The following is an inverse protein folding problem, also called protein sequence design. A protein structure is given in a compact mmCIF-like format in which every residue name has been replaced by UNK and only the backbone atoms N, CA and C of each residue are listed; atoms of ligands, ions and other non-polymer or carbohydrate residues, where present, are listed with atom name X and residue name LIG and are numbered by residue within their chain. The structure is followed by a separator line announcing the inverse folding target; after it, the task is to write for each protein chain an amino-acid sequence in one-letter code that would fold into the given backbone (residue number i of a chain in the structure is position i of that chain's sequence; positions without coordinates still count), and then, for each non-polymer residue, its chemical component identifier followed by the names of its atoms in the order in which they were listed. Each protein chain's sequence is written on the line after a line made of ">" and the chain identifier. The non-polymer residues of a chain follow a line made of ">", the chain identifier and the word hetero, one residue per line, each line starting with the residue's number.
data_IF_219604585947
#
_entry.id   IF_219604585947
#
_cell.length_a   1.000
_cell.length_b   1.000
_cell.length_c   1.000
_cell.angle_alpha   90.00
_cell.angle_beta   90.00
_cell.angle_gamma   90.00
#
_symmetry.space_group_name_H-M   'P 1'
#
loop_
_entity.id
_entity.type
_entity.pdbx_description
1 polymer ?
#
# COMPACT_ATOMS: atom_id res chain seq x y z
N UNK A 1 -7.85 -22.08 10.67
CA UNK A 1 -6.75 -22.45 9.53
C UNK A 1 -5.99 -23.40 9.40
N UNK A 2 -6.31 -24.93 8.72
CA UNK A 2 -5.51 -25.58 8.62
C UNK A 2 -4.29 -25.61 8.18
N UNK A 3 -3.26 -25.76 8.61
CA UNK A 3 -1.85 -25.52 8.41
C UNK A 3 -1.40 -26.28 7.09
N UNK A 4 -1.98 -27.43 6.92
CA UNK A 4 -1.76 -28.22 5.70
C UNK A 4 -1.55 -27.88 4.04
N UNK A 5 -2.75 -27.43 3.99
CA UNK A 5 -3.78 -27.09 3.26
C UNK A 5 -4.11 -25.71 3.05
N UNK A 6 -3.11 -25.03 3.65
CA UNK A 6 -3.22 -23.37 3.60
C UNK A 6 -2.48 -23.15 1.93
N UNK A 7 -3.49 -22.79 0.90
CA UNK A 7 -3.05 -22.14 -0.13
C UNK A 7 -2.74 -20.52 -0.17
N UNK A 8 -3.90 -19.89 0.90
CA UNK A 8 -4.16 -18.66 0.78
C UNK A 8 -5.05 -17.78 -0.62
N UNK A 9 -5.73 -18.99 -1.28
CA UNK A 9 -6.43 -18.33 -2.26
C UNK A 9 -7.55 -18.13 -1.78
N UNK A 10 -8.43 -17.24 -1.76
CA UNK A 10 -9.70 -16.70 -1.95
C UNK A 10 -10.67 -17.70 -2.18
N UNK A 11 -11.37 -18.51 -1.70
CA UNK A 11 -12.42 -19.63 -2.14
C UNK A 11 -13.45 -18.71 -3.25
N UNK A 12 -14.18 -20.00 -3.91
CA UNK A 12 -14.13 -19.55 -5.31
C UNK A 12 -15.41 -18.58 -4.95
N UNK A 13 -16.10 -19.27 -3.72
CA UNK A 13 -17.42 -19.03 -3.50
C UNK A 13 -17.50 -17.19 -3.18
N UNK A 14 -16.27 -17.20 -2.99
CA UNK A 14 -16.22 -15.66 -1.92
C UNK A 14 -15.49 -15.01 -3.48
N UNK A 15 -15.23 -15.13 -4.35
CA UNK A 15 -14.87 -14.50 -5.58
C UNK A 15 -16.17 -13.99 -6.24
N UNK A 16 -17.31 -15.30 -6.36
CA UNK A 16 -18.15 -15.40 -6.89
C UNK A 16 -19.18 -13.86 -6.40
N UNK A 17 -18.93 -14.03 -5.02
CA UNK A 17 -19.94 -13.27 -4.23
C UNK A 17 -19.39 -11.65 -4.25
N UNK A 18 -17.99 -11.44 -4.48
CA UNK A 18 -17.21 -10.43 -4.70
C UNK A 18 -17.68 -10.02 -6.36
N UNK A 19 -18.21 -11.03 -7.50
CA UNK A 19 -18.36 -10.33 -8.92
C UNK A 19 -19.98 -9.94 -8.89
N UNK A 20 -20.90 -10.10 -7.67
CA UNK A 20 -22.24 -10.07 -7.62
C UNK A 20 -22.12 -8.74 -7.19
N UNK A 21 -21.61 -8.15 -6.82
CA UNK A 21 -21.45 -7.16 -5.91
C UNK A 21 -20.69 -5.89 -7.27
N UNK A 22 -20.40 -5.51 -8.27
CA UNK A 22 -20.75 -4.86 -9.47
C UNK A 22 -21.35 -3.52 -9.35
N UNK A 23 -21.88 -3.79 -9.30
CA UNK A 23 -23.43 -2.17 -8.75
C UNK A 23 -22.42 -1.42 -7.86
N UNK A 24 -21.24 -1.82 -6.61
CA UNK A 24 -20.71 -1.26 -5.50
C UNK A 24 -19.40 -0.66 -6.02
N UNK A 25 -18.90 -1.47 -6.74
CA UNK A 25 -17.47 -1.39 -7.23
C UNK A 25 -17.70 -0.17 -8.24
N UNK A 26 -18.58 -0.15 -8.93
CA UNK A 26 -18.48 0.96 -9.87
C UNK A 26 -19.03 2.22 -9.74
N UNK A 27 -19.42 2.57 -8.64
CA UNK A 27 -20.01 3.15 -7.38
C UNK A 27 -18.65 3.75 -6.92
N UNK A 28 -17.50 3.15 -6.61
CA UNK A 28 -16.30 3.30 -5.63
C UNK A 28 -15.55 4.22 -5.93
N UNK A 29 -14.84 4.88 -5.44
CA UNK A 29 -13.47 5.36 -5.82
C UNK A 29 -12.07 5.20 -5.46
N UNK A 30 -12.18 4.19 -4.30
CA UNK A 30 -11.36 3.52 -3.37
C UNK A 30 -12.00 2.06 -3.34
N UNK A 31 -10.71 0.93 -3.26
CA UNK A 31 -11.28 -0.23 -2.05
C UNK A 31 -10.32 -0.17 -0.77
N UNK A 32 -11.45 -0.26 0.08
CA UNK A 32 -10.17 -0.47 1.56
C UNK A 32 -10.42 -1.64 1.71
N UNK A 33 -9.10 -2.68 2.07
CA UNK A 33 -8.99 -4.31 2.61
C UNK A 33 -8.24 -3.89 3.79
N UNK A 34 -8.29 -5.37 4.32
CA UNK A 34 -7.67 -5.57 5.91
C UNK A 34 -7.11 -5.98 5.56
N UNK A 35 -5.39 -5.97 6.18
CA UNK A 35 -4.20 -7.72 6.06
C UNK A 35 -3.68 -7.03 7.56
N UNK A 36 -4.36 -7.51 8.27
CA UNK A 36 -4.11 -7.75 9.46
C UNK A 36 -3.69 -9.21 9.63
N UNK A 37 -1.92 -9.02 9.98
CA UNK A 37 -1.54 -10.62 10.10
C UNK A 37 -1.39 -10.88 11.77
N UNK A 38 -2.18 -12.62 11.45
CA UNK A 38 -2.40 -13.05 12.62
C UNK A 38 -0.69 -13.59 13.13
N UNK A 39 -0.08 -13.64 14.57
CA UNK A 39 0.99 -13.76 14.91
C UNK A 39 1.33 -15.91 14.62
N UNK A 40 0.21 -16.40 14.53
CA UNK A 40 0.37 -17.88 13.90
C UNK A 40 0.71 -18.03 12.12
N UNK A 41 1.06 -16.62 11.70
CA UNK A 41 1.22 -16.91 10.41
C UNK A 41 2.46 -16.57 10.49
N UNK A 42 3.39 -15.91 11.69
CA UNK A 42 5.33 -14.60 11.77
C UNK A 42 6.00 -15.84 10.70
N UNK A 43 6.27 -15.24 10.04
CA UNK A 43 7.75 -15.26 9.36
C UNK A 43 7.42 -16.84 8.97
N UNK A 44 6.28 -16.44 7.64
CA UNK A 44 6.35 -17.89 7.30
C UNK A 44 5.60 -17.46 5.46
N UNK A 45 6.10 -18.48 5.06
CA UNK A 45 5.59 -18.28 3.36
C UNK A 45 3.93 -18.14 3.37
N UNK A 46 3.04 -18.86 4.54
CA UNK A 46 2.07 -18.33 4.61
C UNK A 46 1.20 -17.23 4.93
N UNK A 47 1.92 -15.95 5.33
CA UNK A 47 2.08 -15.01 5.85
C UNK A 47 2.11 -14.54 4.29
N UNK A 48 3.02 -14.51 3.43
CA UNK A 48 2.76 -14.13 2.10
C UNK A 48 1.74 -14.89 1.05
N UNK A 49 1.33 -15.92 1.35
CA UNK A 49 0.11 -16.34 0.77
C UNK A 49 -0.80 -15.65 0.73
N UNK A 50 -0.66 -15.45 2.32
CA UNK A 50 -2.39 -14.61 2.91
C UNK A 50 -3.02 -12.90 2.59
N UNK A 51 -1.17 -12.41 2.15
CA UNK A 51 -1.31 -11.23 1.38
C UNK A 51 -1.55 -11.08 0.36
N UNK A 52 -0.63 -12.10 -0.54
CA UNK A 52 -0.55 -11.98 -1.76
C UNK A 52 -1.74 -11.97 -2.34
N UNK A 53 -2.77 -13.55 -1.71
CA UNK A 53 -3.85 -13.70 -2.71
C UNK A 53 -5.08 -12.37 -2.33
N UNK A 54 -5.39 -11.82 -1.09
CA UNK A 54 -6.10 -11.10 -0.77
C UNK A 54 -6.12 -9.79 -1.44
N UNK A 55 -4.75 -9.41 -1.77
CA UNK A 55 -4.16 -8.38 -2.50
C UNK A 55 -4.60 -8.61 -4.11
N UNK A 56 -4.20 -9.28 -4.47
CA UNK A 56 -4.47 -10.11 -5.66
C UNK A 56 -6.00 -9.56 -5.92
N UNK A 57 -6.78 -10.23 -5.36
CA UNK A 57 -8.20 -10.49 -5.26
C UNK A 57 -8.74 -8.62 -5.12
N UNK A 58 -8.60 -7.85 -4.06
CA UNK A 58 -8.84 -5.96 -4.67
C UNK A 58 -8.05 -5.74 -5.52
N UNK A 59 -7.01 -6.14 -6.60
CA UNK A 59 -6.85 -5.49 -7.57
C UNK A 59 -7.65 -6.29 -8.83
N UNK A 60 -7.95 -7.15 -8.71
CA UNK A 60 -9.18 -8.14 -9.63
C UNK A 60 -10.31 -6.98 -9.26
N UNK A 61 -10.75 -6.80 -8.56
CA UNK A 61 -11.84 -5.79 -8.19
C UNK A 61 -11.63 -4.19 -8.94
N UNK A 62 -10.57 -4.02 -8.31
CA UNK A 62 -10.74 -2.66 -8.59
C UNK A 62 -10.31 -2.07 -10.48
N UNK A 63 -9.74 -3.82 -10.65
CA UNK A 63 -9.70 -3.32 -12.39
C UNK A 63 -10.76 -3.09 -13.04
N UNK A 64 -12.07 -4.35 -12.44
CA UNK A 64 -13.28 -4.74 -12.80
C UNK A 64 -14.35 -3.85 -12.55
N UNK A 65 -13.96 -2.91 -11.62
CA UNK A 65 -14.85 -1.72 -11.51
C UNK A 65 -15.12 -0.77 -12.09
N UNK A 66 -14.47 -0.40 -12.97
CA UNK A 66 -14.15 0.85 -14.65
C UNK A 66 -13.55 0.65 -15.64
N UNK A 67 -13.86 0.75 -16.55
CA UNK A 67 -12.94 0.68 -18.05
C UNK A 67 -12.23 1.78 -17.78
N UNK A 68 -12.15 3.05 -17.39
CA UNK A 68 -11.54 4.29 -17.13
C UNK A 68 -9.95 3.85 -17.17
N UNK A 69 -10.12 3.71 -15.50
CA UNK A 69 -8.84 3.59 -14.88
C UNK A 69 -9.35 2.34 -14.03
N UNK A 70 -8.37 1.92 -13.25
CA UNK A 70 -8.36 1.56 -12.17
C UNK A 70 -7.93 1.99 -10.59
N UNK A 71 -8.91 1.49 -10.07
CA UNK A 71 -9.20 2.24 -8.44
C UNK A 71 -7.95 1.88 -7.79
N UNK A 72 -8.00 2.98 -6.85
CA UNK A 72 -6.62 2.88 -6.25
C UNK A 72 -7.28 2.07 -4.60
N UNK A 73 -6.50 1.05 -4.76
CA UNK A 73 -6.30 0.23 -2.95
C UNK A 73 -6.00 0.80 -2.09
N UNK A 74 -6.74 1.17 -1.28
CA UNK A 74 -6.09 1.25 0.32
C UNK A 74 -5.77 0.23 1.22
N UNK A 75 -4.71 -0.14 2.04
CA UNK A 75 -4.57 -1.71 2.53
C UNK A 75 -4.61 -0.68 4.10
N UNK A 76 -5.72 -1.47 4.83
CA UNK A 76 -5.42 -1.43 6.39
C UNK A 76 -4.44 -2.30 7.25
N UNK A 77 -3.31 -1.95 7.53
CA UNK A 77 -2.47 -2.81 8.34
C UNK A 77 -2.19 -2.35 9.43
N UNK A 78 -0.94 -3.19 10.50
CA UNK A 78 -0.61 -2.93 11.53
C UNK A 78 0.64 -3.13 11.49
N UNK A 79 1.61 -2.39 12.21
CA UNK A 79 2.79 -2.65 12.40
C UNK A 79 2.93 -3.58 12.99
N UNK A 80 2.28 -4.47 13.72
CA UNK A 80 2.24 -5.21 15.22
C UNK A 80 1.32 -6.31 14.41
N UNK A 81 1.64 -7.89 15.24
CA UNK A 81 0.43 -8.91 14.65
C UNK A 81 -0.87 -8.53 15.80
N UNK A 82 -1.46 -9.23 15.37
CA UNK A 82 -2.93 -9.29 16.01
C UNK A 82 -3.43 -9.73 16.82
N UNK A 83 -3.72 -9.29 18.09
CA UNK A 83 -4.22 -9.43 19.03
C UNK A 83 -2.80 -9.39 20.05
N UNK A 84 -1.90 -8.66 19.78
CA UNK A 84 -0.82 -8.61 20.42
C UNK A 84 0.38 -7.34 19.86
N UNK A 85 1.18 -6.81 20.69
CA UNK A 85 2.33 -5.78 20.63
C UNK A 85 3.53 -6.09 19.90
N UNK A 86 3.58 -7.59 19.63
CA UNK A 86 5.07 -7.92 19.13
C UNK A 86 4.77 -7.34 18.07
N UNK A 87 6.18 -6.53 17.26
CA UNK A 87 6.45 -6.12 15.89
C UNK A 87 6.51 -7.09 15.50
N UNK A 88 5.84 -6.62 13.89
CA UNK A 88 6.46 -7.49 12.55
C UNK A 88 7.61 -7.63 12.26
N UNK A 89 7.78 -9.16 11.82
CA UNK A 89 9.47 -9.57 11.65
C UNK A 89 10.02 -8.56 10.01
N UNK A 90 11.44 -8.38 9.86
CA UNK A 90 11.67 -7.64 8.73
C UNK A 90 11.17 -8.58 7.61
N UNK A 91 11.02 -10.03 7.92
CA UNK A 91 10.33 -10.84 6.66
C UNK A 91 8.90 -10.33 6.35
N UNK A 92 7.90 -10.43 7.37
CA UNK A 92 6.42 -10.16 7.43
C UNK A 92 6.60 -8.20 6.87
N UNK A 93 6.88 -7.46 7.02
CA UNK A 93 7.45 -6.06 6.38
C UNK A 93 7.50 -6.19 4.86
N UNK A 94 8.17 -7.10 4.31
CA UNK A 94 8.54 -7.70 2.95
C UNK A 94 7.02 -7.93 2.51
N UNK A 95 6.49 -9.47 3.24
CA UNK A 95 5.36 -9.69 3.33
C UNK A 95 4.17 -9.09 3.19
N UNK A 96 3.79 -8.00 3.84
CA UNK A 96 2.72 -6.66 4.05
C UNK A 96 2.90 -5.63 3.13
N UNK A 97 3.94 -5.33 3.50
CA UNK A 97 3.67 -3.71 2.67
C UNK A 97 4.71 -3.80 1.24
N UNK A 98 5.91 -4.93 1.42
CA UNK A 98 6.56 -4.94 0.25
C UNK A 98 5.73 -5.76 -0.73
N UNK A 99 5.17 -6.98 -0.35
CA UNK A 99 4.11 -7.49 -1.62
C UNK A 99 3.29 -6.40 -2.02
N UNK A 100 2.15 -5.74 -1.64
CA UNK A 100 1.28 -4.87 -1.77
C UNK A 100 1.94 -3.47 -2.24
N UNK A 101 2.91 -3.37 -2.48
CA UNK A 101 3.52 -2.46 -3.08
C UNK A 101 3.64 -3.40 -4.33
N UNK A 102 4.25 -4.05 -4.88
CA UNK A 102 4.85 -4.68 -5.52
C UNK A 102 3.41 -5.43 -6.94
N UNK A 103 2.30 -5.72 -5.79
CA UNK A 103 1.28 -5.64 -6.78
C UNK A 103 0.29 -4.72 -6.47
N UNK A 104 1.09 -2.85 -7.16
CA UNK A 104 -0.01 -2.04 -7.10
C UNK A 104 -0.88 -1.22 -6.71
N UNK A 105 -1.18 -1.27 -5.30
CA UNK A 105 -1.64 -0.56 -4.73
C UNK A 105 -1.54 0.94 -4.28
N UNK A 106 -2.71 1.50 -4.07
CA UNK A 106 -2.20 2.87 -3.84
C UNK A 106 -1.85 3.26 -2.57
N UNK A 107 -2.05 2.45 -1.54
CA UNK A 107 -1.85 3.04 0.06
C UNK A 107 -2.17 1.96 1.41
N UNK A 108 -0.81 2.38 1.93
CA UNK A 108 -1.25 1.20 3.28
C UNK A 108 -1.53 2.63 4.48
N UNK A 109 -2.72 2.07 4.91
CA UNK A 109 -2.55 2.95 6.44
C UNK A 109 -2.37 1.91 7.66
N UNK A 110 -1.33 2.08 8.47
CA UNK A 110 -1.50 1.61 9.82
C UNK A 110 -2.39 2.08 11.09
N UNK A 111 -2.90 1.49 10.63
CA UNK A 111 -3.69 1.88 11.93
C UNK A 111 -3.46 0.66 13.48
N UNK A 112 -3.57 1.61 14.60
CA UNK A 112 -3.38 0.66 15.42
C UNK A 112 -4.72 1.45 16.64
N UNK A 113 -4.46 0.80 17.78
CA UNK A 113 -5.43 0.73 19.01
C UNK A 113 -5.07 1.25 19.91
N UNK A 114 -5.68 1.62 20.91
CA UNK A 114 -4.94 2.19 22.27
C UNK A 114 -4.06 1.42 23.29
N UNK A 115 -4.15 0.20 22.71
CA UNK A 115 -3.22 -0.44 23.81
C UNK A 115 -1.52 -0.43 23.58
N UNK A 116 -1.26 0.08 22.62
CA UNK A 116 0.37 0.52 22.21
C UNK A 116 0.31 1.71 22.75
N UNK A 117 -0.26 2.44 23.51
CA UNK A 117 -0.39 3.93 24.40
C UNK A 117 -0.57 3.44 25.99
N UNK A 118 -0.54 2.33 26.15
CA UNK A 118 -1.49 2.06 27.81
C UNK A 118 -0.41 1.94 28.76
N UNK A 119 0.79 1.83 28.70
CA UNK A 119 2.18 2.35 29.38
C UNK A 119 3.46 2.47 28.56
N UNK A 120 4.29 3.48 29.31
CA UNK A 120 5.40 4.45 29.09
C UNK A 120 6.27 2.91 28.35
N UNK A 121 6.38 1.76 28.92
CA UNK A 121 7.58 0.49 28.16
C UNK A 121 6.84 0.37 26.89
N UNK A 122 5.72 -0.34 26.64
CA UNK A 122 5.34 -0.44 25.22
C UNK A 122 5.27 0.65 24.63
N UNK A 123 4.70 2.17 24.66
CA UNK A 123 5.04 3.43 23.82
C UNK A 123 6.41 3.10 23.30
N UNK A 124 7.49 3.13 24.16
CA UNK A 124 8.79 3.74 23.91
C UNK A 124 9.23 2.35 23.11
N UNK A 125 9.05 1.44 23.31
CA UNK A 125 9.01 -0.14 22.19
C UNK A 125 8.44 0.41 21.00
N UNK A 126 6.90 0.64 20.53
CA UNK A 126 6.66 1.10 19.48
C UNK A 126 7.01 2.18 18.82
N UNK A 127 7.69 3.26 19.28
CA UNK A 127 8.50 4.26 18.81
C UNK A 127 9.89 3.71 18.42
N UNK A 128 10.45 3.00 18.73
CA UNK A 128 11.67 2.24 18.36
C UNK A 128 11.30 1.81 17.15
N UNK A 129 10.36 0.82 17.15
CA UNK A 129 10.11 -0.27 16.29
C UNK A 129 9.55 1.18 14.51
N UNK A 130 8.97 1.93 14.99
CA UNK A 130 8.43 2.81 14.24
C UNK A 130 9.50 3.95 13.64
N UNK A 131 10.74 4.27 14.35
CA UNK A 131 11.62 5.27 14.01
C UNK A 131 12.77 4.20 13.13
N UNK A 132 12.87 2.65 13.66
CA UNK A 132 13.50 1.91 13.27
C UNK A 132 13.69 1.02 12.31
N UNK A 133 13.46 -0.53 12.14
CA UNK A 133 12.84 -0.87 10.89
C UNK A 133 11.97 -0.61 10.35
N UNK A 134 10.69 -0.46 10.54
CA UNK A 134 9.63 0.30 10.16
C UNK A 134 9.97 1.18 8.93
N UNK A 135 10.17 2.38 9.70
CA UNK A 135 10.69 3.59 8.96
C UNK A 135 11.70 3.31 7.50
N UNK A 136 13.02 2.55 7.93
CA UNK A 136 13.52 2.14 7.55
C UNK A 136 13.09 1.20 5.90
N UNK A 137 12.23 0.41 6.42
CA UNK A 137 12.04 -0.16 5.23
C UNK A 137 10.75 0.78 4.36
N UNK A 138 9.89 1.38 5.20
CA UNK A 138 9.01 2.39 4.75
C UNK A 138 9.64 2.94 3.25
N UNK A 139 10.82 3.44 3.78
CA UNK A 139 11.66 4.78 2.62
C UNK A 139 12.42 3.73 1.97
N UNK A 140 12.61 2.28 1.63
CA UNK A 140 13.16 1.44 0.73
C UNK A 140 11.64 1.27 0.17
N UNK A 141 11.14 0.73 0.17
CA UNK A 141 10.00 0.42 -0.53
C UNK A 141 9.14 1.65 -1.25
N UNK A 142 9.04 3.05 -0.38
CA UNK A 142 8.72 3.68 -1.20
C UNK A 142 9.12 4.69 -1.91
N UNK A 143 10.64 4.84 -1.81
CA UNK A 143 11.73 5.00 -3.00
C UNK A 143 11.88 4.67 -4.25
N UNK A 144 11.94 2.86 -4.12
CA UNK A 144 11.54 2.59 -5.09
C UNK A 144 10.16 2.50 -6.33
N UNK A 145 9.10 2.22 -5.53
CA UNK A 145 7.95 2.74 -5.94
C UNK A 145 7.59 4.02 -6.76
N UNK A 146 8.30 4.91 -5.87
CA UNK A 146 8.47 6.20 -6.76
C UNK A 146 9.71 6.44 -7.92
N UNK A 147 10.90 5.97 -7.67
CA UNK A 147 11.49 5.51 -9.11
C UNK A 147 11.04 4.87 -10.12
N UNK A 148 9.93 3.59 -10.42
CA UNK A 148 9.40 2.66 -10.53
C UNK A 148 8.54 4.30 -11.72
N UNK A 149 7.40 4.37 -11.07
CA UNK A 149 6.46 5.21 -11.35
C UNK A 149 7.17 6.41 -12.15
N UNK A 150 8.20 7.21 -11.83
CA UNK A 150 9.10 7.87 -12.29
C UNK A 150 9.53 8.25 -13.91
N UNK A 151 10.20 6.61 -13.74
CA UNK A 151 10.85 6.10 -14.83
C UNK A 151 10.57 5.23 -15.63
N UNK A 152 8.76 4.74 -15.38
CA UNK A 152 8.40 3.59 -16.55
C UNK A 152 7.11 4.22 -16.13
N UNK A 153 6.93 4.98 -15.17
CA UNK A 153 4.92 5.04 -15.69
C UNK A 153 4.92 6.83 -15.95
N UNK A 154 5.59 7.67 -16.30
CA UNK A 154 5.77 8.87 -16.43
C UNK A 154 5.76 9.86 -15.23
N UNK A 155 4.97 9.06 -13.56
CA UNK A 155 4.57 10.22 -12.89
C UNK A 155 3.00 9.68 -13.03
N UNK A 156 2.76 9.23 -13.70
CA UNK A 156 1.03 8.81 -14.30
C UNK A 156 0.46 7.86 -13.97
N UNK A 157 1.53 7.11 -13.58
CA UNK A 157 0.86 5.07 -12.72
C UNK A 157 1.51 4.98 -11.84
N UNK A 158 1.31 3.70 -11.24
CA UNK A 158 1.85 3.12 -9.95
C UNK A 158 2.65 2.03 -11.05
N UNK A 159 3.43 0.89 -10.33
CA UNK A 159 4.16 -0.15 -11.02
C UNK A 159 3.57 -1.15 -10.43
N UNK A 160 3.02 -2.33 -11.22
CA UNK A 160 2.64 -3.52 -10.21
C UNK A 160 3.34 -4.63 -11.20
N UNK A 161 3.57 -5.88 -10.66
CA UNK A 161 4.51 -7.08 -11.16
C UNK A 161 3.19 -7.48 -12.73
N UNK A 162 4.62 -7.77 -13.21
CA UNK A 162 3.67 -8.05 -14.51
C UNK A 162 3.48 -9.61 -14.38
N UNK A 163 3.44 -10.56 -13.98
CA UNK A 163 3.49 -11.82 -13.78
C UNK A 163 3.03 -11.75 -12.46
N UNK A 164 1.35 -12.85 -12.45
CA UNK A 164 0.95 -13.43 -11.34
C UNK A 164 1.63 -13.93 -10.46
N UNK A 165 2.73 -14.86 -10.60
CA UNK A 165 3.56 -15.68 -9.82
C UNK A 165 5.36 -15.10 -10.09
N UNK A 166 4.77 -13.42 -10.00
CA UNK A 166 6.55 -13.55 -9.60
C UNK A 166 7.21 -12.63 -8.55
N UNK A 167 8.18 -13.17 -8.25
CA UNK A 167 8.88 -12.40 -7.32
C UNK A 167 9.61 -11.35 -7.19
N UNK A 168 9.51 -10.30 -8.21
CA UNK A 168 9.73 -9.31 -7.78
C UNK A 168 9.09 -8.25 -7.29
N UNK A 169 10.31 -7.82 -6.41
CA UNK A 169 9.40 -6.39 -5.27
C UNK A 169 10.29 -5.38 -5.69
N UNK A 170 9.77 -4.33 -5.25
CA UNK A 170 9.98 -2.88 -5.42
C UNK A 170 10.82 -2.21 -4.04
N UNK A 171 12.06 -2.71 -3.98
CA UNK A 171 13.16 -2.32 -3.31
C UNK A 171 14.23 -1.47 -4.27
N UNK A 172 14.65 -0.57 -3.39
CA UNK A 172 16.44 -0.15 -3.34
C UNK A 172 17.49 -1.34 -3.30
N UNK A 173 18.39 -0.86 -4.17
CA UNK A 173 19.61 -1.94 -4.02
C UNK A 173 19.74 -1.76 -2.95
N UNK A 174 20.75 -3.04 -3.08
CA UNK A 174 21.50 -2.92 -1.45
C UNK A 174 22.81 -2.10 -1.39
N UNK A 175 23.21 -1.53 -2.46
CA UNK A 175 24.02 -0.86 -3.08
C UNK A 175 23.69 0.37 -2.92
N UNK A 176 22.26 1.09 -2.73
CA UNK A 176 22.32 2.13 -1.84
C UNK A 176 22.58 2.64 -0.31
N UNK A 177 23.13 4.23 -0.43
CA UNK A 177 23.47 4.62 0.70
C UNK A 177 22.11 4.98 1.69
N UNK A 178 22.26 5.00 3.05
CA UNK A 178 20.82 5.68 3.55
C UNK A 178 22.02 6.84 3.86
N UNK A 179 21.41 8.13 3.98
CA UNK A 179 21.43 9.38 5.11
C UNK A 179 20.37 9.73 5.80
N UNK A 180 20.62 10.10 6.56
CA UNK A 180 19.70 10.85 7.40
C UNK A 180 19.60 12.66 7.66
N UNK A 181 18.15 13.20 6.99
CA UNK A 181 18.50 14.11 6.47
C UNK A 181 18.42 15.17 8.01
N UNK A 182 19.07 16.37 7.59
CA UNK A 182 18.88 17.28 9.21
C UNK A 182 17.71 17.17 9.62
N UNK A 183 16.43 16.64 9.30
CA UNK A 183 15.09 17.08 9.73
C UNK A 183 14.38 15.50 10.15
N UNK A 184 15.40 14.90 10.33
CA UNK A 184 15.63 13.07 11.02
C UNK A 184 14.58 12.08 10.23
N UNK A 185 14.56 12.49 8.39
CA UNK A 185 13.98 11.99 7.40
C UNK A 185 15.04 11.32 6.95
N UNK A 186 14.58 9.88 7.15
CA UNK A 186 16.18 8.58 6.09
C UNK A 186 15.72 9.19 4.81
N UNK A 187 16.85 9.58 4.05
CA UNK A 187 16.88 9.41 2.58
C UNK A 187 18.08 8.35 2.00
N UNK A 188 17.15 8.03 0.75
CA UNK A 188 18.46 7.25 0.19
C UNK A 188 18.67 7.55 -1.21
N UNK A 189 20.32 7.33 -1.08
CA UNK A 189 20.63 7.77 -2.44
C UNK A 189 21.68 6.64 -3.08
N UNK A 190 21.43 6.60 -4.35
CA UNK A 190 21.74 5.71 -5.55
C UNK A 190 23.35 6.40 -6.89
N UNK A 191 23.50 5.82 -6.76
CA UNK A 191 24.67 6.26 -7.74
C UNK A 191 24.17 5.80 -9.03
N UNK A 192 24.24 6.55 -10.20
CA UNK A 192 23.86 6.89 -11.51
C UNK A 192 23.76 5.43 -12.10
N UNK A 193 24.95 4.48 -12.18
CA UNK A 193 25.22 3.46 -12.64
C UNK A 193 23.84 2.37 -11.77
N UNK A 194 24.08 2.12 -11.10
CA UNK A 194 22.97 1.47 -10.01
C UNK A 194 21.43 1.99 -10.59
N UNK A 195 21.22 3.44 -10.62
CA UNK A 195 20.02 3.79 -11.01
C UNK A 195 19.24 3.18 -11.78
N UNK A 196 20.46 3.16 -13.34
CA UNK A 196 20.15 2.49 -14.32
C UNK A 196 19.80 1.22 -14.68
N UNK A 197 20.59 0.65 -13.95
CA UNK A 197 20.57 -0.89 -13.64
C UNK A 197 19.01 -1.14 -13.11
N UNK A 198 18.72 -0.48 -11.55
CA UNK A 198 17.80 -0.95 -11.43
C UNK A 198 16.37 -0.52 -12.05
N UNK A 199 16.72 0.78 -13.33
CA UNK A 199 15.15 1.01 -13.29
C UNK A 199 15.03 -0.05 -14.75
N UNK A 200 16.32 -0.83 -15.56
CA UNK A 200 16.36 -1.93 -16.14
C UNK A 200 15.41 -3.25 -15.55
N UNK A 201 16.27 -3.65 -14.28
CA UNK A 201 15.25 -4.72 -13.47
C UNK A 201 13.79 -4.39 -13.52
N UNK A 202 13.47 -2.89 -12.91
CA UNK A 202 12.22 -2.55 -12.77
C UNK A 202 11.41 -2.91 -14.20
N UNK A 203 11.78 -2.81 -15.47
CA UNK A 203 11.03 -2.71 -16.92
C UNK A 203 11.33 -3.98 -17.04
N UNK A 204 12.09 -5.45 -16.30
CA UNK A 204 11.62 -6.61 -16.93
C UNK A 204 10.47 -7.15 -16.07
N UNK A 205 10.24 -6.40 -14.48
CA UNK A 205 9.13 -7.32 -13.81
C UNK A 205 8.01 -6.46 -13.58
N UNK A 206 8.08 -5.28 -13.85
CA UNK A 206 6.23 -4.57 -13.77
C UNK A 206 6.40 -3.70 -14.65
N UNK A 207 4.49 -3.43 -14.50
CA UNK A 207 4.03 -2.68 -16.04
C UNK A 207 3.26 -1.57 -15.08
N UNK A 208 2.94 -0.79 -16.01
CA UNK A 208 1.93 0.40 -15.20
C UNK A 208 0.52 0.40 -14.76
N UNK A 209 -0.12 0.58 -13.95
CA UNK A 209 -1.22 0.80 -13.64
C UNK A 209 -1.82 2.23 -13.55
N UNK A 210 -2.36 2.76 -14.85
CA UNK A 210 -2.29 4.09 -15.13
C UNK A 210 -3.44 5.02 -13.91
N UNK A 211 -2.75 5.76 -13.22
CA UNK A 211 -3.78 6.93 -12.53
C UNK A 211 -5.42 7.50 -13.58
N UNK A 212 -6.45 8.25 -12.63
CA UNK A 212 -7.31 8.54 -13.41
C UNK A 212 -6.96 9.52 -14.35
N UNK A 213 -7.55 9.70 -15.56
CA UNK A 213 -7.20 10.15 -16.92
C UNK A 213 -5.99 10.11 -17.40
N UNK A 214 -5.16 9.24 -16.96
CA UNK A 214 -4.07 8.75 -17.83
C UNK A 214 -4.29 7.58 -18.35
N UNK A 215 -3.80 6.78 -19.74
CA UNK A 215 -3.32 5.57 -20.31
C UNK A 215 -2.44 5.33 -21.51
N UNK A 216 -2.35 4.07 -21.74
CA UNK A 216 -1.21 3.90 -22.82
C UNK A 216 -0.69 2.65 -21.64
N UNK A 217 0.48 1.97 -22.22
CA UNK A 217 1.61 1.00 -21.35
C UNK A 217 2.74 1.93 -20.36
N UNK A 218 2.76 3.03 -20.94
CA UNK A 218 3.46 4.10 -19.51
C UNK A 218 2.74 4.67 -19.31
N UNK A 219 1.56 5.14 -19.61
CA UNK A 219 0.67 6.24 -18.94
C UNK A 219 0.89 7.38 -19.18
N UNK A 220 1.64 7.67 -20.34
CA UNK A 220 1.77 9.12 -21.11
C UNK A 220 1.03 9.27 -21.59
N UNK A 221 -0.21 8.81 -22.30
CA UNK A 221 -1.56 9.60 -23.23
C UNK A 221 -2.39 10.04 -21.61
N UNK A 222 -3.17 11.15 -21.76
CA UNK A 222 -4.12 11.65 -21.33
C UNK A 222 -5.35 11.44 -21.53
N UNK A 223 -6.43 11.31 -21.11
CA UNK A 223 -7.83 10.78 -21.52
C UNK A 223 -8.50 12.80 -22.29
N UNK A 224 -9.23 12.29 -23.76
CA UNK A 224 -9.34 13.24 -23.75
C UNK A 224 -10.49 14.17 -22.89
N UNK A 225 -11.64 13.03 -21.84
CA UNK A 225 -12.92 13.19 -21.79
C UNK A 225 -12.53 14.01 -20.09
N UNK A 226 -11.58 13.93 -19.81
CA UNK A 226 -10.52 14.78 -18.66
C UNK A 226 -10.52 16.24 -19.38
N UNK A 227 -10.14 16.42 -20.76
CA UNK A 227 -9.83 17.68 -21.10
C UNK A 227 -10.96 18.41 -21.36
N UNK A 228 -12.10 17.25 -21.50
CA UNK A 228 -13.50 18.31 -21.96
C UNK A 228 -14.36 18.67 -20.57
N UNK A 229 -13.86 18.31 -19.54
CA UNK A 229 -14.43 19.11 -18.54
C UNK A 229 -16.09 18.03 -17.76
N UNK A 230 -15.77 17.28 -18.38
CA UNK A 230 -17.11 16.46 -17.78
C UNK A 230 -16.44 15.16 -16.89
N UNK A 231 -15.32 15.29 -16.27
CA UNK A 231 -15.02 14.35 -14.84
C UNK A 231 -14.02 15.03 -14.30
N UNK A 232 -14.81 16.24 -13.26
CA UNK A 232 -13.44 16.80 -12.35
C UNK A 232 -14.11 15.47 -11.26
N UNK A 233 -12.99 15.08 -10.48
CA UNK A 233 -13.23 14.49 -9.66
C UNK A 233 -14.31 15.13 -8.31
N UNK A 234 -15.74 14.69 -7.99
CA UNK A 234 -16.12 15.57 -7.07
C UNK A 234 -15.35 15.31 -5.52
N UNK A 235 -14.49 16.82 -4.65
CA UNK A 235 -14.20 16.56 -3.80
C UNK A 235 -15.25 15.12 -2.62
N UNK A 236 -14.28 14.56 -2.19
CA UNK A 236 -14.84 13.93 -1.62
C UNK A 236 -14.58 14.27 -0.06
N UNK A 237 -15.47 15.10 0.49
CA UNK A 237 -15.40 15.72 1.88
C UNK A 237 -15.96 14.45 2.97
N UNK A 238 -14.83 13.67 3.15
CA UNK A 238 -15.51 13.07 4.10
C UNK A 238 -15.86 13.73 5.39
N UNK A 239 -16.70 13.79 5.89
CA UNK A 239 -17.16 14.35 7.53
C UNK A 239 -17.81 12.67 8.18
N UNK A 240 -17.17 12.26 8.66
CA UNK A 240 -17.05 11.78 9.58
C UNK A 240 -18.08 12.00 10.70
N UNK A 241 -19.66 12.18 10.59
CA UNK A 241 -20.14 12.46 11.67
C UNK A 241 -20.12 11.30 12.49
N UNK A 242 -19.68 11.63 13.66
CA UNK A 242 -20.09 10.81 14.85
C UNK A 242 -21.21 11.28 15.54
N UNK A 243 -22.14 10.95 15.12
CA UNK A 243 -22.97 10.91 16.66
C UNK A 243 -23.38 9.79 17.30
N UNK A 244 -22.45 10.05 18.47
CA UNK A 244 -22.53 9.01 19.53
C UNK A 244 -21.59 10.00 20.74
N UNK A 245 -22.25 10.42 21.83
CA UNK A 245 -21.37 11.69 22.32
C UNK A 245 -20.29 11.31 23.56
N UNK A 246 -19.72 11.78 23.80
CA UNK A 246 -18.44 11.76 24.88
C UNK A 246 -17.35 10.89 24.77
N UNK A 247 -16.89 10.88 23.51
CA UNK A 247 -15.06 10.53 23.46
C UNK A 247 -14.62 11.85 22.61
N UNK A 248 -13.52 12.94 23.00
CA UNK A 248 -12.58 13.88 22.67
C UNK A 248 -11.54 12.97 21.35
N UNK A 249 -12.22 12.85 20.18
CA UNK A 249 -11.60 12.18 18.89
C UNK A 249 -11.14 13.71 18.51
N UNK A 250 -9.88 14.45 18.51
CA UNK A 250 -9.56 15.72 17.75
C UNK A 250 -10.17 15.09 16.05
N UNK A 251 -10.54 15.97 15.54
CA UNK A 251 -10.90 15.61 13.89
C UNK A 251 -9.62 15.28 13.38
N UNK A 252 -9.31 14.21 12.61
CA UNK A 252 -8.53 13.91 11.87
C UNK A 252 -8.53 14.37 10.63
N UNK A 253 -8.42 15.67 10.28
CA UNK A 253 -8.43 16.09 8.49
C UNK A 253 -7.50 15.41 7.54
N UNK A 254 -8.64 14.31 6.98
CA UNK A 254 -7.50 13.97 5.85
C UNK A 254 -7.64 14.94 4.70
N UNK A 255 -7.05 15.96 5.45
CA UNK A 255 -6.97 16.90 4.10
C UNK A 255 -5.07 17.04 3.44
N UNK A 256 -4.63 15.40 2.71
CA UNK A 256 -3.27 15.71 1.76
C UNK A 256 -4.24 15.25 0.67
N UNK A 257 -3.84 15.79 -0.31
CA UNK A 257 -4.20 15.38 -2.02
C UNK A 257 -3.70 14.13 -2.42
N UNK A 258 -4.93 13.48 -2.39
CA UNK A 258 -4.89 11.72 -2.64
C UNK A 258 -3.64 11.87 -4.21
N UNK A 259 -2.63 12.02 -4.21
CA UNK A 259 -1.79 11.19 -4.96
C UNK A 259 -1.82 9.93 -5.83
N UNK A 260 -2.85 9.88 -6.59
CA UNK A 260 -3.28 8.42 -6.76
C UNK A 260 -1.91 7.75 -7.82
N UNK A 261 -1.43 8.49 -8.33
CA UNK A 261 -0.23 8.14 -8.54
C UNK A 261 0.87 7.27 -8.23
N UNK A 262 1.54 7.70 -6.77
CA UNK A 262 2.16 7.02 -6.36
C UNK A 262 1.77 6.61 -5.03
N UNK A 263 2.78 5.24 -4.55
CA UNK A 263 2.98 4.48 -3.60
C UNK A 263 2.79 5.08 -2.52
N UNK A 264 2.03 4.37 -0.93
CA UNK A 264 2.47 5.54 0.36
C UNK A 264 2.00 4.62 1.53
N UNK A 265 3.40 5.47 2.32
CA UNK A 265 2.96 4.67 3.51
C UNK A 265 2.55 5.68 4.37
N UNK A 266 1.00 5.38 5.17
CA UNK A 266 0.69 6.28 6.01
C UNK A 266 0.34 5.72 7.66
N UNK A 267 1.23 6.16 8.62
CA UNK A 267 0.93 6.18 10.21
C UNK A 267 -0.37 6.75 10.21
N UNK A 268 -1.57 6.47 10.84
CA UNK A 268 -2.15 7.30 11.60
C UNK A 268 -1.94 7.38 12.82
N UNK A 269 -1.05 8.36 13.67
CA UNK A 269 -0.78 8.44 14.96
C UNK A 269 -2.04 8.56 15.77
N UNK A 270 -2.41 7.35 16.44
CA UNK A 270 -3.12 7.91 18.21
C UNK A 270 -3.06 8.72 18.86
N UNK A 271 -2.95 8.38 19.88
CA UNK A 271 -2.44 9.27 21.45
C UNK A 271 -1.16 9.72 21.38
N UNK A 272 -0.59 10.70 20.73
CA UNK A 272 1.10 11.56 21.31
C UNK A 272 1.61 10.40 22.49
N UNK A 273 2.51 9.37 22.91
CA UNK A 273 3.62 9.56 24.05
C UNK A 273 4.14 10.85 23.62
#
# INVERSE_FOLDING_TARGET
>A
VNPQTYTGKCPSDEIFCNDQLQWRWEKSRALYTSMYLDKILKSSLKALKFVHYRVREAMRIAEMARHDYVLPVFIFSRPFYLHNIEALSQEDLVHTVGESAALGMARIILWEGYEYSDSKETCLSVQKFIQGPLDRYAVNVTTAAKLCSQSLCHNNGRCAQKAPESSSYLHMPESSSKKYALCKSLRVIISPANKLKTIKDMKDGFVCHCSHGWHGESCQQRSSDVLRGKDKPPMANFKLSASLPDLLFDSVDFFYPLRQHQFFLEILKGRRC
#
